data_IF_404737955894
#
_entry.id   IF_404737955894
#
_cell.length_a   1.000
_cell.length_b   1.000
_cell.length_c   1.000
_cell.angle_alpha   90.00
_cell.angle_beta   90.00
_cell.angle_gamma   90.00
#
_symmetry.space_group_name_H-M   'P 1'
#
loop_
_entity.id
_entity.type
_entity.pdbx_description
1 polymer ?
#
# COMPACT_ATOMS: atom_id res chain seq x y z
N UNK A 1 16.33 -9.24 -29.52
CA UNK A 1 15.80 -7.48 -29.20
C UNK A 1 15.05 -8.56 -27.55
N UNK A 2 15.82 -8.21 -26.49
CA UNK A 2 15.51 -9.00 -25.16
C UNK A 2 14.75 -7.91 -24.62
N UNK A 3 13.60 -7.66 -24.68
CA UNK A 3 12.56 -7.31 -23.89
C UNK A 3 12.63 -7.64 -22.34
N UNK A 4 13.62 -6.62 -21.57
CA UNK A 4 13.89 -6.52 -20.01
C UNK A 4 12.42 -6.20 -19.25
N UNK A 5 10.98 -7.05 -19.58
CA UNK A 5 10.21 -7.06 -18.80
C UNK A 5 10.67 -6.50 -16.92
N UNK A 6 11.14 -5.77 -16.41
CA UNK A 6 11.11 -4.93 -15.31
C UNK A 6 9.62 -5.64 -14.59
N UNK A 7 9.15 -6.48 -14.22
CA UNK A 7 8.34 -6.92 -13.13
C UNK A 7 8.14 -6.26 -11.88
N UNK A 8 7.26 -5.25 -11.11
CA UNK A 8 7.04 -4.43 -10.43
C UNK A 8 7.18 -5.80 -9.14
N UNK A 9 7.87 -4.87 -8.07
CA UNK A 9 7.95 -5.86 -7.01
C UNK A 9 6.27 -6.31 -6.57
N UNK A 10 6.32 -7.28 -6.25
CA UNK A 10 5.07 -7.97 -5.59
C UNK A 10 4.96 -7.84 -3.90
N UNK A 11 4.25 -6.50 -3.75
CA UNK A 11 4.58 -5.59 -2.28
C UNK A 11 3.10 -5.00 -2.22
N UNK A 12 2.93 -5.41 -0.73
CA UNK A 12 2.15 -4.43 -0.10
C UNK A 12 2.68 -3.64 0.99
N UNK A 13 2.47 -2.07 1.00
CA UNK A 13 2.97 -1.74 2.00
C UNK A 13 1.49 -1.43 3.11
N UNK A 14 1.91 -0.99 4.53
CA UNK A 14 1.18 -1.07 5.57
C UNK A 14 1.19 -0.18 6.47
N UNK A 15 0.20 1.09 6.10
CA UNK A 15 0.69 2.05 6.43
C UNK A 15 -0.66 1.87 8.16
N UNK A 16 0.00 2.44 9.32
CA UNK A 16 -0.63 2.64 10.72
C UNK A 16 -1.02 0.93 10.77
N UNK A 17 -1.16 0.17 10.41
CA UNK A 17 -1.00 -1.37 10.59
C UNK A 17 0.07 -2.63 10.54
N UNK A 18 0.32 -3.09 11.68
CA UNK A 18 0.85 -3.86 12.21
C UNK A 18 0.47 -5.20 12.89
N UNK A 19 1.43 -6.37 13.03
CA UNK A 19 1.37 -7.26 14.35
C UNK A 19 0.34 -7.44 15.14
N UNK A 20 0.10 -6.14 15.92
CA UNK A 20 -0.70 -6.01 17.00
C UNK A 20 -2.25 -5.61 16.48
N UNK A 21 -2.06 -5.59 14.87
CA UNK A 21 -3.83 -5.07 14.65
C UNK A 21 -4.57 -6.35 14.09
N UNK A 22 -5.77 -6.34 14.34
CA UNK A 22 -6.59 -7.63 14.62
C UNK A 22 -6.93 -7.55 12.38
N UNK A 23 -6.77 -8.95 12.19
CA UNK A 23 -6.94 -9.45 11.06
C UNK A 23 -5.17 -9.49 10.45
N UNK A 24 -4.10 -8.89 11.20
CA UNK A 24 -2.75 -8.80 10.98
C UNK A 24 -2.58 -10.72 9.99
N UNK A 25 -2.64 -11.47 10.86
CA UNK A 25 -2.36 -13.01 10.48
C UNK A 25 -3.09 -13.56 9.56
N UNK A 26 -4.35 -13.09 9.27
CA UNK A 26 -5.17 -13.06 8.08
C UNK A 26 -4.78 -12.67 6.93
N UNK A 27 -3.90 -11.39 7.45
CA UNK A 27 -3.60 -10.50 5.73
C UNK A 27 -2.09 -11.23 5.39
N UNK A 28 -1.45 -11.40 6.08
CA UNK A 28 -0.35 -11.87 6.25
C UNK A 28 -0.38 -13.04 5.65
N UNK A 29 -0.81 -14.17 6.25
CA UNK A 29 -1.88 -15.30 5.22
C UNK A 29 -2.05 -14.92 3.96
N UNK A 30 -2.88 -14.62 3.52
CA UNK A 30 -3.16 -13.99 2.06
C UNK A 30 -2.13 -13.40 1.42
N UNK A 31 -1.41 -12.48 1.96
CA UNK A 31 -0.03 -11.99 1.14
C UNK A 31 0.67 -13.35 0.41
N UNK A 32 0.73 -14.44 1.61
CA UNK A 32 1.51 -15.30 1.37
C UNK A 32 1.17 -16.19 0.21
N UNK A 33 0.03 -16.66 0.16
CA UNK A 33 -0.87 -17.20 -0.25
C UNK A 33 -0.93 -16.59 -2.11
N UNK A 34 -0.77 -14.96 -2.13
CA UNK A 34 -0.75 -14.33 -3.18
C UNK A 34 0.89 -14.32 -4.08
N UNK A 35 1.69 -14.61 -3.25
CA UNK A 35 3.28 -14.19 -3.20
C UNK A 35 3.66 -13.04 -3.11
N UNK A 36 2.64 -11.75 -2.42
CA UNK A 36 3.14 -10.84 -1.80
C UNK A 36 3.87 -10.55 -0.51
N UNK A 37 4.79 -9.85 -0.71
CA UNK A 37 5.86 -9.40 0.17
C UNK A 37 4.89 -8.10 1.31
N UNK A 38 4.55 -8.02 2.72
CA UNK A 38 4.38 -7.55 3.76
C UNK A 38 5.61 -6.08 3.65
N UNK A 39 5.26 -4.91 3.77
CA UNK A 39 6.18 -4.38 4.48
C UNK A 39 5.50 -3.13 5.32
N UNK A 40 5.62 -3.34 6.49
CA UNK A 40 5.04 -2.38 7.56
C UNK A 40 5.94 -1.13 6.92
N UNK A 41 5.35 0.37 7.03
CA UNK A 41 5.87 1.28 6.98
C UNK A 41 5.21 2.52 7.95
N UNK A 42 6.19 3.67 8.24
CA UNK A 42 5.91 4.24 9.72
C UNK A 42 6.56 5.72 9.32
N UNK A 43 6.54 6.30 10.30
CA UNK A 43 6.93 8.43 10.03
C UNK A 43 8.28 8.09 8.87
N UNK A 44 9.31 7.43 9.66
CA UNK A 44 10.73 7.61 8.93
C UNK A 44 10.52 7.03 7.49
N UNK A 45 9.63 5.91 6.80
CA UNK A 45 9.64 6.37 6.01
C UNK A 45 8.87 6.76 4.49
N UNK A 46 8.00 8.22 4.78
CA UNK A 46 7.18 8.99 5.10
C UNK A 46 7.87 10.00 3.32
N UNK A 47 9.03 10.27 3.73
CA UNK A 47 9.99 10.64 3.10
C UNK A 47 10.54 9.98 1.45
N UNK A 48 10.34 8.29 1.47
CA UNK A 48 10.65 7.57 0.70
C UNK A 48 9.71 7.43 -0.47
N UNK A 49 10.14 7.41 -1.64
CA UNK A 49 9.85 6.93 -2.80
C UNK A 49 8.78 5.93 -2.66
N UNK A 50 7.44 5.63 -3.02
CA UNK A 50 6.53 4.39 -3.05
C UNK A 50 6.95 3.06 -3.51
N UNK A 51 7.72 3.49 -5.32
CA UNK A 51 8.50 2.13 -6.13
C UNK A 51 9.64 1.78 -4.92
N UNK A 52 10.13 2.72 -4.54
CA UNK A 52 11.39 2.17 -3.82
C UNK A 52 11.35 1.58 -2.69
N UNK A 53 9.90 2.01 -1.78
CA UNK A 53 10.16 1.37 -0.66
C UNK A 53 9.34 -0.41 -0.79
N UNK A 54 8.43 -0.19 -1.98
CA UNK A 54 7.69 -1.39 -2.86
C UNK A 54 8.88 -2.43 -3.10
N UNK A 55 10.35 -1.83 -3.66
CA UNK A 55 11.43 -2.53 -3.93
C UNK A 55 12.35 -2.98 -2.47
N UNK A 56 11.70 -2.87 -1.19
CA UNK A 56 12.33 -2.48 0.12
C UNK A 56 13.79 -1.97 -0.15
N UNK A 57 14.05 -0.59 -0.60
CA UNK A 57 14.87 0.02 -0.24
C UNK A 57 14.77 1.31 0.56
N UNK A 58 15.78 1.82 1.37
CA UNK A 58 15.39 2.07 2.39
C UNK A 58 15.00 4.14 1.85
N UNK A 59 14.30 4.18 2.88
CA UNK A 59 13.98 5.85 2.62
C UNK A 59 15.21 6.77 3.13
N UNK A 60 15.24 7.83 2.28
CA UNK A 60 16.14 8.93 2.36
C UNK A 60 16.02 9.58 4.34
N UNK A 61 16.88 9.80 5.11
CA UNK A 61 16.55 10.34 6.00
C UNK A 61 15.50 11.76 5.78
N UNK A 62 14.18 12.10 6.28
CA UNK A 62 13.57 12.67 5.92
C UNK A 62 13.55 13.61 7.11
N UNK A 63 13.06 15.41 6.68
CA UNK A 63 12.38 16.37 7.65
C UNK A 63 11.39 15.90 8.39
N UNK A 64 11.12 16.62 9.03
CA UNK A 64 9.85 16.73 9.90
C UNK A 64 8.59 16.91 9.21
N UNK A 65 8.04 16.06 8.40
CA UNK A 65 6.66 15.93 7.56
C UNK A 65 5.76 16.98 7.97
N UNK A 66 5.04 17.25 7.49
CA UNK A 66 3.43 17.47 7.76
C UNK A 66 2.53 16.64 8.26
N UNK A 67 1.36 17.10 8.83
CA UNK A 67 0.62 16.31 9.56
C UNK A 67 0.02 15.40 8.31
N UNK A 68 0.31 14.23 8.25
CA UNK A 68 -0.18 12.99 7.25
C UNK A 68 -1.21 12.60 7.88
N UNK A 69 -2.50 11.45 7.27
CA UNK A 69 -3.37 11.50 7.56
C UNK A 69 -2.69 9.82 8.52
N UNK A 70 -3.63 9.57 10.01
CA UNK A 70 -3.29 8.57 10.65
C UNK A 70 -4.32 7.26 10.11
N UNK A 71 -4.92 7.36 9.16
CA UNK A 71 -6.40 6.52 8.67
C UNK A 71 -5.26 5.12 8.18
N UNK A 72 -5.33 4.10 8.57
CA UNK A 72 -4.61 2.98 8.25
C UNK A 72 -4.85 3.18 6.36
N UNK A 73 -4.17 2.35 5.88
CA UNK A 73 -3.91 1.78 4.54
C UNK A 73 -2.81 0.69 3.74
N UNK A 74 -3.92 0.59 2.87
CA UNK A 74 -2.92 -0.73 2.04
C UNK A 74 -2.55 -0.36 0.57
N UNK A 75 -1.37 -0.18 0.18
CA UNK A 75 -0.82 0.02 -0.80
C UNK A 75 -0.28 -1.61 -1.60
N UNK A 76 -1.00 -1.59 -2.98
CA UNK A 76 0.02 -2.59 -2.75
C UNK A 76 0.35 -2.75 -4.69
N UNK A 77 1.51 -3.30 -4.62
CA UNK A 77 2.44 -3.05 -6.31
C UNK A 77 2.34 -4.56 -6.97
N UNK A 78 2.26 -4.40 -7.82
CA UNK A 78 2.57 -5.83 -8.73
C UNK A 78 1.95 -6.89 -8.91
N UNK A 79 0.70 -6.80 -8.87
CA UNK A 79 -0.41 -7.57 -8.77
C UNK A 79 -1.51 -7.20 -10.56
N UNK A 80 -1.85 -8.23 -10.90
CA UNK A 80 -2.10 -8.13 -12.02
C UNK A 80 -3.90 -7.76 -11.68
N UNK A 81 -4.64 -6.74 -12.58
CA UNK A 81 -5.96 -6.31 -13.15
C UNK A 81 -6.33 -7.69 -13.82
N UNK A 82 -5.57 -7.42 -14.81
CA UNK A 82 -5.74 -8.57 -15.94
C UNK A 82 -6.00 -10.03 -15.72
N UNK A 83 -5.30 -10.58 -14.89
CA UNK A 83 -5.50 -12.11 -14.40
C UNK A 83 -5.76 -12.31 -13.23
N UNK A 84 -6.63 -11.24 -12.41
CA UNK A 84 -7.41 -11.14 -11.41
C UNK A 84 -6.99 -11.61 -10.32
N UNK A 85 -5.48 -11.23 -10.03
CA UNK A 85 -4.49 -11.72 -8.92
C UNK A 85 -4.77 -10.23 -8.00
N UNK A 86 -5.08 -9.11 -8.40
CA UNK A 86 -5.28 -8.05 -7.47
C UNK A 86 -6.70 -8.11 -6.70
N UNK A 87 -7.82 -8.46 -7.53
CA UNK A 87 -9.04 -8.73 -6.95
C UNK A 87 -9.12 -9.92 -6.27
N UNK A 88 -8.30 -11.23 -6.43
CA UNK A 88 -7.98 -12.38 -5.53
C UNK A 88 -7.74 -12.17 -4.36
N UNK A 89 -6.44 -11.31 -4.25
CA UNK A 89 -5.59 -10.85 -3.09
C UNK A 89 -6.97 -9.66 -2.39
N UNK A 90 -6.98 -8.94 -3.15
CA UNK A 90 -8.11 -7.74 -2.14
C UNK A 90 -9.26 -8.77 -1.50
N UNK A 91 -9.94 -9.62 -2.15
CA UNK A 91 -10.92 -10.65 -1.58
C UNK A 91 -10.35 -11.49 -0.11
N UNK A 92 -9.24 -11.76 -0.07
CA UNK A 92 -8.86 -12.51 0.82
C UNK A 92 -8.44 -12.00 1.90
N UNK A 93 -7.70 -9.95 1.63
CA UNK A 93 -7.67 -9.35 2.51
C UNK A 93 -9.21 -8.89 3.13
N UNK A 94 -9.88 -8.93 2.31
CA UNK A 94 -11.89 -8.55 3.21
C UNK A 94 -11.88 -9.78 4.43
N UNK A 95 -11.54 -11.16 4.28
CA UNK A 95 -12.29 -11.87 4.64
C UNK A 95 -10.92 -12.11 5.60
N UNK A 96 -9.35 -11.62 5.79
CA UNK A 96 -8.67 -11.78 6.71
C UNK A 96 -9.70 -10.99 8.35
N UNK A 97 -10.28 -9.71 8.15
CA UNK A 97 -10.81 -9.06 8.97
C UNK A 97 -9.98 -7.77 9.15
N UNK A 98 -9.04 -7.90 8.79
CA UNK A 98 -8.00 -6.36 8.82
C UNK A 98 -9.10 -5.22 7.96
N UNK A 99 -8.62 -3.98 9.33
CA UNK A 99 -9.68 -2.96 9.07
C UNK A 99 -8.66 -1.68 8.29
N UNK A 100 -8.79 -1.64 6.88
CA UNK A 100 -7.57 -1.39 5.98
C UNK A 100 -8.86 -0.07 5.36
N UNK A 101 -9.03 0.60 5.74
CA UNK A 101 -10.23 1.65 4.62
C UNK A 101 -9.91 2.42 3.59
N UNK A 102 -8.14 2.80 3.47
CA UNK A 102 -7.50 3.32 2.20
C UNK A 102 -7.07 2.24 1.68
N UNK A 103 -7.46 2.51 0.56
CA UNK A 103 -6.59 1.39 -0.53
C UNK A 103 -6.22 1.91 -1.98
N UNK A 104 -5.17 1.71 -2.15
CA UNK A 104 -4.48 2.30 -3.25
C UNK A 104 -3.33 0.79 -4.09
N UNK A 105 -3.61 1.14 -5.52
CA UNK A 105 -2.50 0.79 -6.24
C UNK A 105 -1.55 1.23 -6.90
N UNK A 106 0.07 1.08 -6.66
CA UNK A 106 0.69 1.49 -6.91
C UNK A 106 0.85 1.80 -8.54
N UNK A 107 0.20 2.68 -9.15
CA UNK A 107 0.44 3.45 -10.50
C UNK A 107 1.70 3.87 -10.68
N UNK A 108 1.75 3.97 -12.09
CA UNK A 108 3.27 4.37 -12.97
C UNK A 108 3.72 5.60 -12.33
N UNK A 109 2.58 6.79 -12.47
CA UNK A 109 2.34 7.91 -11.74
C UNK A 109 2.65 7.85 -10.13
N UNK A 110 2.16 7.07 -9.57
CA UNK A 110 2.16 7.17 -7.96
C UNK A 110 3.72 6.51 -7.30
N UNK A 111 4.50 5.65 -8.17
CA UNK A 111 5.32 4.92 -7.67
C UNK A 111 6.79 6.22 -7.76
N UNK A 112 6.70 7.05 -8.39
CA UNK A 112 7.22 8.84 -8.29
C UNK A 112 7.03 9.69 -6.52
N UNK A 113 5.39 9.15 -6.14
CA UNK A 113 5.58 9.70 -5.27
C UNK A 113 6.15 9.47 -3.84
N UNK A 114 6.52 10.58 -3.14
CA UNK A 114 6.46 10.35 -1.80
C UNK A 114 5.16 9.47 -0.57
N UNK A 115 5.99 8.58 -0.21
CA UNK A 115 4.79 7.68 0.74
C UNK A 115 3.73 8.79 1.19
N UNK A 116 4.03 10.22 2.21
CA UNK A 116 3.12 11.50 2.25
C UNK A 116 2.33 11.55 1.44
N UNK A 117 3.12 12.19 -0.32
CA UNK A 117 1.77 12.53 -0.70
C UNK A 117 1.24 11.79 -0.86
N UNK A 118 1.13 10.17 -1.51
CA UNK A 118 0.53 9.21 -1.78
C UNK A 118 -0.94 8.94 -0.55
N UNK A 119 -0.41 8.80 0.54
CA UNK A 119 -1.35 8.71 1.76
C UNK A 119 -2.43 10.10 2.16
N UNK A 120 -1.53 11.26 1.35
CA UNK A 120 -2.57 12.93 1.95
C UNK A 120 -3.89 12.97 0.58
N UNK A 121 -3.73 12.41 -0.60
CA UNK A 121 -4.54 11.63 -1.83
C UNK A 121 -4.86 11.00 -1.62
N UNK A 122 -4.62 9.52 -1.07
CA UNK A 122 -6.44 8.95 -0.28
C UNK A 122 -6.75 9.32 0.27
N UNK A 123 -6.69 9.82 1.39
CA UNK A 123 -7.19 10.62 2.29
C UNK A 123 -8.29 11.45 2.14
N UNK A 124 -8.06 12.51 0.92
CA UNK A 124 -8.42 13.52 0.20
C UNK A 124 -10.03 12.81 -0.16
N UNK A 125 -9.57 11.79 -1.20
CA UNK A 125 -10.33 10.85 -1.93
C UNK A 125 -11.04 10.06 -0.95
N UNK A 126 -10.45 9.16 -0.13
CA UNK A 126 -11.82 8.86 0.75
C UNK A 126 -12.76 10.07 1.51
N UNK A 127 -12.56 11.02 2.21
CA UNK A 127 -13.85 12.26 2.59
C UNK A 127 -14.44 12.38 1.29
N UNK A 128 -13.74 12.78 0.28
CA UNK A 128 -14.76 12.87 -0.85
C UNK A 128 -16.05 12.50 -1.31
N UNK A 129 -15.73 10.66 -1.37
CA UNK A 129 -16.76 10.02 -1.23
C UNK A 129 -17.42 9.75 0.32
N UNK A 130 -17.06 10.06 1.17
CA UNK A 130 -18.02 10.16 2.73
C UNK A 130 -18.84 11.35 2.42
N UNK A 131 -18.88 12.45 1.72
CA UNK A 131 -19.45 13.86 1.87
C UNK A 131 -20.56 13.85 0.82
N UNK A 132 -20.37 12.84 -0.74
CA UNK A 132 -21.88 12.82 -1.51
C UNK A 132 -22.69 11.65 -0.86
N UNK A 133 -22.62 11.13 0.14
CA UNK A 133 -23.48 10.46 1.09
C UNK A 133 -24.42 11.08 2.43
N UNK A 134 -24.02 12.43 2.50
CA UNK A 134 -24.83 13.32 3.16
C UNK A 134 -25.92 14.32 2.68
#
# INVERSE_FOLDING_TARGET
MKAHIVREPRCALLWRFDETCPGYEGLAKAARSCGVTLRTVGNPELGGLVGDLCAGKAAPAAAPLAAVPERPALIVSGLSHQTGELGHFIDLVKESGADLPLRAMVTPTSKTWTLAQLLLELNQEHDAVGEDRT
#
